data_IF_399897116426
#
_entry.id   IF_399897116426
#
_cell.length_a   1.000
_cell.length_b   1.000
_cell.length_c   1.000
_cell.angle_alpha   90.00
_cell.angle_beta   90.00
_cell.angle_gamma   90.00
#
_symmetry.space_group_name_H-M   'P 1'
#
loop_
_entity.id
_entity.type
_entity.pdbx_description
1 polymer ?
#
# COMPACT_ATOMS: atom_id res chain seq x y z
N UNK A 1 22.90 24.51 -0.98
CA UNK A 1 22.57 23.94 0.61
C UNK A 1 21.07 23.30 0.30
N UNK A 2 20.26 24.26 -0.19
CA UNK A 2 18.20 23.87 -0.10
C UNK A 2 18.14 22.52 -1.23
N UNK A 3 19.30 22.78 -2.36
CA UNK A 3 18.51 21.08 -3.49
C UNK A 3 19.20 20.28 -2.53
N UNK A 4 20.38 19.65 -1.86
CA UNK A 4 20.70 18.74 -0.73
C UNK A 4 20.20 18.48 -0.12
N UNK A 5 19.04 19.28 0.64
CA UNK A 5 18.15 18.81 1.84
C UNK A 5 16.34 18.64 1.25
N UNK A 6 16.24 18.76 -0.43
CA UNK A 6 15.29 18.57 -1.03
C UNK A 6 15.05 16.96 -1.69
N UNK A 7 16.40 16.75 -2.22
CA UNK A 7 16.84 15.44 -2.74
C UNK A 7 17.22 14.30 -1.43
N UNK A 8 17.46 14.96 -0.08
CA UNK A 8 17.16 13.87 1.22
C UNK A 8 15.92 13.55 1.22
N UNK A 9 15.30 14.85 1.55
CA UNK A 9 13.62 14.39 1.82
C UNK A 9 13.03 13.13 1.26
N UNK A 10 13.10 13.69 -0.52
CA UNK A 10 12.78 12.87 -1.11
C UNK A 10 13.01 11.62 -1.46
N UNK A 11 14.49 11.51 -1.06
CA UNK A 11 15.01 10.14 -1.25
C UNK A 11 14.28 9.09 0.39
N UNK A 12 14.45 10.24 1.81
CA UNK A 12 13.47 9.21 2.40
C UNK A 12 11.82 8.68 2.26
N UNK A 13 11.36 9.89 1.81
CA UNK A 13 9.86 9.89 1.38
C UNK A 13 9.70 8.48 0.75
N UNK A 14 10.45 8.28 -0.49
CA UNK A 14 10.23 6.74 -0.98
C UNK A 14 10.88 5.96 -0.25
N UNK A 15 11.76 5.13 0.60
CA UNK A 15 12.11 4.44 1.58
C UNK A 15 10.87 4.24 1.89
N UNK A 16 10.36 5.47 2.64
CA UNK A 16 9.39 5.18 3.54
C UNK A 16 8.36 4.54 2.74
N UNK A 17 7.56 5.03 1.51
CA UNK A 17 6.34 4.38 0.68
C UNK A 17 7.35 3.25 0.66
N UNK A 18 8.63 2.75 0.13
CA UNK A 18 8.38 1.24 -0.37
C UNK A 18 8.54 0.31 0.70
N UNK A 19 9.19 0.82 2.15
CA UNK A 19 8.53 0.00 3.68
C UNK A 19 7.29 -0.38 3.65
N UNK A 20 6.53 0.27 3.76
CA UNK A 20 5.31 0.60 3.91
C UNK A 20 4.08 -0.17 3.02
N UNK A 21 4.68 0.22 1.38
CA UNK A 21 3.92 -0.77 0.46
C UNK A 21 4.10 -2.38 0.81
N UNK A 22 5.67 -2.37 1.19
CA UNK A 22 6.39 -3.98 1.07
C UNK A 22 5.79 -4.65 2.75
N UNK A 23 4.99 -3.86 3.91
CA UNK A 23 4.71 -4.27 5.00
C UNK A 23 3.25 -4.62 4.83
N UNK A 24 2.32 -3.75 4.05
CA UNK A 24 0.91 -4.00 3.50
C UNK A 24 1.15 -5.38 2.21
N UNK A 25 1.71 -5.11 1.30
CA UNK A 25 1.85 -6.50 0.92
C UNK A 25 2.25 -8.29 1.30
N UNK A 26 2.82 -8.32 2.57
CA UNK A 26 3.34 -9.21 3.45
C UNK A 26 2.18 -9.38 4.30
N UNK A 27 1.33 -8.20 4.96
CA UNK A 27 0.53 -8.32 5.46
C UNK A 27 -0.84 -8.87 5.31
N UNK A 28 -1.28 -8.58 3.84
CA UNK A 28 -2.08 -9.02 3.01
C UNK A 28 -2.15 -10.74 2.94
N UNK A 29 -0.85 -11.01 2.84
CA UNK A 29 -0.35 -12.63 2.34
C UNK A 29 -0.95 -13.02 3.96
N UNK A 30 -0.34 -13.04 4.77
CA UNK A 30 -0.06 -13.19 6.50
C UNK A 30 -1.46 -13.30 6.62
N UNK A 31 -2.33 -12.09 6.43
CA UNK A 31 -4.17 -12.33 6.97
C UNK A 31 -4.39 -13.26 5.80
N UNK A 32 -4.04 -14.17 4.80
CA UNK A 32 -5.16 -14.98 4.42
C UNK A 32 -4.77 -15.88 4.66
N UNK A 33 -3.30 -16.65 5.07
CA UNK A 33 -2.80 -17.60 5.55
C UNK A 33 -2.63 -18.08 7.03
N UNK A 34 -2.75 -16.42 8.12
CA UNK A 34 -2.55 -16.52 9.45
C UNK A 34 -4.13 -15.40 10.11
N UNK A 35 -4.85 -16.60 10.77
CA UNK A 35 -5.44 -16.31 11.71
C UNK A 35 -5.36 -16.33 12.95
N UNK A 36 -5.37 -15.66 13.75
CA UNK A 36 -5.38 -15.33 15.15
C UNK A 36 -6.71 -14.91 16.05
N UNK A 37 -7.49 -16.07 16.56
CA UNK A 37 -8.22 -15.89 17.69
C UNK A 37 -8.38 -14.97 18.69
N UNK A 38 -9.36 -14.99 19.41
CA UNK A 38 -8.49 -14.95 21.12
C UNK A 38 -8.45 -15.90 21.51
N UNK A 39 -8.45 -17.42 21.09
CA UNK A 39 -8.25 -18.53 21.59
C UNK A 39 -7.29 -19.87 21.14
N UNK A 40 -6.91 -19.78 19.54
CA UNK A 40 -6.43 -20.47 18.87
C UNK A 40 -5.72 -19.78 17.39
N UNK A 41 -4.51 -20.02 16.73
CA UNK A 41 -3.97 -19.93 15.74
C UNK A 41 -4.24 -20.96 14.75
N UNK A 42 -5.06 -20.33 13.48
CA UNK A 42 -5.51 -20.94 12.19
C UNK A 42 -4.03 -20.97 11.61
N UNK A 43 -3.46 -21.79 11.04
CA UNK A 43 -2.45 -21.20 9.90
C UNK A 43 -3.16 -22.01 8.23
N UNK A 44 -3.67 -21.58 7.25
CA UNK A 44 -4.45 -21.69 6.54
C UNK A 44 -5.98 -22.45 7.13
N UNK A 45 -6.38 -23.73 6.39
CA UNK A 45 -7.43 -24.10 7.22
C UNK A 45 -7.39 -25.08 8.38
N UNK A 46 -6.05 -25.59 8.82
CA UNK A 46 -5.60 -26.52 10.25
C UNK A 46 -5.44 -25.79 11.27
N UNK A 47 -5.73 -26.51 12.04
CA UNK A 47 -5.16 -26.11 13.65
C UNK A 47 -3.90 -26.48 13.64
N UNK A 48 -2.75 -25.83 14.06
CA UNK A 48 -1.72 -26.53 14.27
C UNK A 48 -1.17 -25.69 15.59
N UNK A 49 -0.29 -27.11 16.00
CA UNK A 49 0.51 -26.76 17.37
C UNK A 49 1.16 -26.19 17.67
N UNK A 50 1.78 -25.34 19.35
CA UNK A 50 2.60 -24.23 19.21
C UNK A 50 3.67 -23.99 19.04
N UNK A 51 4.51 -25.24 18.45
CA UNK A 51 5.32 -25.10 17.80
C UNK A 51 5.62 -25.07 16.48
N UNK A 52 4.11 -25.16 15.52
CA UNK A 52 4.56 -24.95 14.30
C UNK A 52 4.37 -23.75 14.14
N UNK A 53 2.86 -23.01 15.01
CA UNK A 53 3.15 -21.39 15.20
C UNK A 53 4.23 -20.95 15.29
N UNK A 54 5.07 -20.87 16.02
CA UNK A 54 6.31 -20.51 16.23
C UNK A 54 7.00 -20.55 15.42
N UNK A 55 7.39 -21.77 14.49
CA UNK A 55 8.37 -22.04 12.92
C UNK A 55 7.88 -20.99 12.00
N UNK A 56 6.26 -20.91 11.90
CA UNK A 56 5.77 -20.07 10.56
C UNK A 56 5.86 -18.50 11.03
N UNK A 57 5.71 -18.07 12.46
CA UNK A 57 6.47 -16.81 12.91
C UNK A 57 8.05 -16.54 12.50
N UNK A 58 8.40 -17.14 12.78
CA UNK A 58 9.93 -17.26 12.76
C UNK A 58 10.13 -17.08 10.85
N UNK A 59 9.85 -17.82 10.22
CA UNK A 59 9.75 -17.77 8.57
C UNK A 59 9.05 -16.67 8.14
N UNK A 60 7.85 -16.45 8.74
CA UNK A 60 7.33 -15.00 8.14
C UNK A 60 8.63 -14.11 8.69
N UNK A 61 8.70 -13.68 9.96
CA UNK A 61 9.89 -12.37 10.30
C UNK A 61 11.12 -12.46 9.33
N UNK A 62 11.84 -14.22 9.00
CA UNK A 62 13.06 -13.81 8.28
C UNK A 62 12.50 -13.73 6.57
N UNK A 63 11.53 -14.25 6.37
CA UNK A 63 10.95 -14.06 5.22
C UNK A 63 10.66 -12.48 4.95
N UNK A 64 9.99 -11.85 5.41
CA UNK A 64 9.20 -10.69 5.26
C UNK A 64 10.67 -9.45 5.62
N UNK A 65 11.47 -10.01 6.58
CA UNK A 65 12.76 -9.51 6.45
C UNK A 65 13.98 -9.32 4.79
N UNK A 66 13.83 -10.34 4.39
CA UNK A 66 14.71 -10.79 3.34
C UNK A 66 13.43 -10.32 1.89
N UNK A 67 12.72 -10.25 2.00
CA UNK A 67 11.52 -9.78 1.00
C UNK A 67 11.73 -8.18 1.04
N UNK A 68 12.00 -7.52 2.17
CA UNK A 68 11.68 -5.86 2.34
C UNK A 68 13.62 -5.87 1.70
N UNK A 69 15.02 -6.76 1.76
CA UNK A 69 15.92 -6.37 1.31
C UNK A 69 16.40 -6.44 0.35
N UNK A 70 15.50 -7.10 -0.38
CA UNK A 70 15.28 -7.30 -2.34
C UNK A 70 14.54 -6.47 -2.61
N UNK A 71 12.89 -5.97 -2.13
CA UNK A 71 12.03 -5.44 -3.08
C UNK A 71 12.46 -3.72 -3.05
N UNK A 72 12.57 -3.27 -1.50
CA UNK A 72 13.41 -1.78 -1.32
C UNK A 72 14.01 -1.42 -2.20
N UNK A 73 14.96 -1.93 -2.69
CA UNK A 73 15.97 -1.25 -3.75
C UNK A 73 15.67 -1.11 -5.42
N UNK A 74 14.72 -1.90 -5.69
CA UNK A 74 14.10 -2.10 -6.80
C UNK A 74 12.59 -0.83 -6.68
N UNK A 75 11.97 -1.00 -4.78
CA UNK A 75 10.81 -0.29 -5.03
C UNK A 75 11.10 1.62 -5.37
N UNK A 76 12.25 1.96 -4.45
CA UNK A 76 12.93 2.83 -4.67
C UNK A 76 13.47 3.62 -6.11
N UNK A 77 13.96 2.87 -6.96
CA UNK A 77 14.07 3.34 -8.01
C UNK A 77 12.86 3.61 -9.04
N UNK A 78 11.91 2.42 -9.24
CA UNK A 78 10.64 2.25 -9.58
C UNK A 78 10.09 3.96 -9.25
N UNK A 79 10.32 4.46 -7.83
CA UNK A 79 9.52 5.76 -7.02
C UNK A 79 10.47 6.74 -7.42
N UNK A 80 11.66 6.77 -8.58
CA UNK A 80 11.93 7.90 -8.56
C UNK A 80 10.81 9.14 -10.04
N UNK A 81 10.27 8.00 -10.35
CA UNK A 81 9.37 8.80 -11.39
C UNK A 81 8.42 8.83 -10.25
N UNK A 82 8.12 10.16 -9.76
CA UNK A 82 7.12 10.83 -8.67
C UNK A 82 5.21 10.74 -9.06
N UNK A 83 5.29 10.02 -10.69
CA UNK A 83 3.78 9.55 -10.86
C UNK A 83 3.83 8.24 -10.41
N UNK A 84 4.82 7.37 -10.37
CA UNK A 84 4.71 5.68 -9.37
C UNK A 84 4.78 5.96 -7.92
N UNK A 85 5.35 6.96 -7.49
CA UNK A 85 5.04 6.89 -6.18
C UNK A 85 3.67 7.81 -5.70
N UNK A 86 3.33 8.76 -6.35
CA UNK A 86 2.12 9.02 -6.15
C UNK A 86 0.78 7.83 -5.96
N UNK A 87 1.09 7.10 -7.26
CA UNK A 87 0.42 5.88 -7.52
C UNK A 87 0.23 4.80 -6.40
N UNK A 88 1.62 4.69 -5.64
CA UNK A 88 1.91 4.05 -4.81
C UNK A 88 1.11 4.46 -3.24
N UNK A 89 1.26 5.44 -3.41
CA UNK A 89 0.80 6.28 -2.23
C UNK A 89 -0.85 5.32 -2.60
N UNK A 90 -1.56 5.99 -3.53
CA UNK A 90 -3.39 5.25 -3.68
C UNK A 90 -3.14 4.04 -3.22
N UNK A 91 -2.43 2.89 -3.90
CA UNK A 91 -2.14 1.80 -3.67
C UNK A 91 -2.29 1.52 -2.02
N UNK A 92 -1.87 1.95 -1.65
CA UNK A 92 -1.24 2.00 0.07
C UNK A 92 -2.73 2.29 0.84
N UNK A 93 -3.27 3.05 0.36
CA UNK A 93 -4.29 3.79 0.66
C UNK A 93 -5.72 2.32 0.43
N UNK A 94 -5.85 1.88 -0.50
CA UNK A 94 -6.72 0.66 -1.14
C UNK A 94 -6.75 -0.81 -0.40
N UNK A 95 -5.16 -1.21 -0.03
CA UNK A 95 -4.74 -2.10 0.95
C UNK A 95 -4.99 -1.45 2.15
N UNK A 96 -4.80 -1.09 2.76
CA UNK A 96 -5.62 0.32 4.31
C UNK A 96 -6.57 0.11 4.48
N UNK A 97 -7.67 0.11 3.49
CA UNK A 97 -8.73 -0.01 3.16
C UNK A 97 -9.42 -1.76 3.14
N UNK A 98 -8.69 -2.27 2.69
CA UNK A 98 -9.09 -3.23 2.17
C UNK A 98 -8.68 -4.49 3.95
N UNK A 99 -7.92 -3.93 4.40
CA UNK A 99 -7.07 -4.71 5.48
C UNK A 99 -7.93 -3.97 7.03
N UNK A 100 -8.56 -3.18 7.04
CA UNK A 100 -9.28 -2.46 7.81
C UNK A 100 -10.78 -2.97 8.04
N UNK A 101 -11.26 -3.28 6.59
CA UNK A 101 -12.80 -3.81 6.23
C UNK A 101 -12.65 -5.59 6.88
N UNK A 102 -11.39 -6.14 6.90
CA UNK A 102 -11.38 -7.54 7.68
C UNK A 102 -11.41 -7.05 8.89
N UNK A 103 -10.56 -6.04 9.83
CA UNK A 103 -10.42 -6.22 10.96
C UNK A 103 -11.43 -5.55 11.80
N UNK A 104 -12.47 -4.93 11.33
CA UNK A 104 -13.84 -3.86 11.77
C UNK A 104 -14.71 -4.74 11.36
N UNK A 105 -15.36 -5.19 12.18
CA UNK A 105 -16.67 -6.14 12.06
C UNK A 105 -18.02 -5.01 11.63
N UNK A 106 -17.75 -4.09 12.60
CA UNK A 106 -18.85 -2.58 11.93
C UNK A 106 -18.57 -1.81 10.92
N UNK A 107 -16.99 -2.11 10.03
CA UNK A 107 -17.29 -1.40 9.39
C UNK A 107 -16.85 -2.36 7.99
N UNK A 108 -18.25 -1.91 7.45
CA UNK A 108 -18.34 -2.81 5.78
C UNK A 108 -18.39 -1.41 5.24
N UNK A 109 -17.54 -1.73 3.75
CA UNK A 109 -16.99 -0.94 2.59
C UNK A 109 -18.70 -0.72 1.70
N UNK A 110 -18.95 -1.82 1.96
CA UNK A 110 -20.13 -1.34 1.17
C UNK A 110 -21.55 -0.33 1.71
N UNK A 111 -21.21 -0.04 3.24
CA UNK A 111 -22.27 0.81 3.61
C UNK A 111 -22.75 1.96 3.27
N UNK A 112 -21.90 2.17 2.45
CA UNK A 112 -21.74 3.73 1.32
C UNK A 112 -21.73 4.94 1.99
N UNK A 113 -20.93 4.73 3.29
CA UNK A 113 -20.17 5.85 3.94
C UNK A 113 -19.87 6.64 3.33
N UNK A 114 -19.93 7.78 3.83
CA UNK A 114 -19.64 9.18 3.04
C UNK A 114 -18.07 9.28 3.15
N UNK A 115 -17.20 8.62 4.26
CA UNK A 115 -16.30 8.39 4.72
C UNK A 115 -15.23 7.69 4.08
N UNK A 116 -15.79 5.98 3.66
CA UNK A 116 -15.55 5.41 2.57
C UNK A 116 -15.01 5.53 1.27
N UNK A 117 -16.25 6.21 0.80
CA UNK A 117 -16.36 7.27 -0.60
C UNK A 117 -15.18 7.89 -0.67
N UNK A 118 -14.82 8.97 0.31
CA UNK A 118 -13.92 9.87 0.09
C UNK A 118 -12.52 8.98 0.28
N UNK A 119 -12.89 8.41 0.98
CA UNK A 119 -11.41 7.44 1.32
C UNK A 119 -10.80 6.67 -0.51
N UNK A 120 -12.03 6.12 -1.04
CA UNK A 120 -11.96 5.28 -2.41
C UNK A 120 -11.51 6.45 -3.46
N UNK A 121 -12.50 7.41 -3.56
CA UNK A 121 -11.99 8.48 -4.18
C UNK A 121 -10.94 8.79 -4.35
N UNK A 122 -10.41 9.20 -2.80
CA UNK A 122 -8.91 10.26 -2.67
C UNK A 122 -7.84 8.70 -3.31
N UNK A 123 -8.06 7.44 -2.82
CA UNK A 123 -7.10 6.15 -3.42
C UNK A 123 -7.29 6.27 -4.89
N UNK A 124 -8.79 6.68 -5.87
CA UNK A 124 -8.48 6.38 -6.98
C UNK A 124 -8.04 7.79 -7.71
N UNK A 125 -7.74 8.66 -7.20
CA UNK A 125 -7.37 10.08 -7.40
C UNK A 125 -5.85 10.28 -7.21
N UNK A 126 -5.01 9.27 -6.11
CA UNK A 126 -3.92 9.42 -6.22
C UNK A 126 -3.53 7.86 -7.23
N UNK A 127 -4.33 7.39 -7.56
CA UNK A 127 -3.63 6.11 -8.45
C UNK A 127 -3.82 6.62 -9.63
N UNK A 128 -4.96 6.77 -10.05
CA UNK A 128 -4.73 7.34 -11.66
C UNK A 128 -4.50 8.90 -12.08
N UNK A 129 -4.86 9.75 -11.12
CA UNK A 129 -4.64 11.31 -11.47
C UNK A 129 -3.49 11.48 -12.04
N UNK A 130 -1.96 11.12 -11.33
CA UNK A 130 -1.05 11.52 -12.16
C UNK A 130 -0.54 10.72 -13.63
N UNK A 131 -1.48 10.01 -13.84
CA UNK A 131 -1.15 9.45 -15.19
C UNK A 131 -2.35 10.27 -16.50
N UNK A 132 -3.25 10.58 -15.77
CA UNK A 132 -4.74 11.40 -16.14
C UNK A 132 -4.49 13.00 -16.63
N UNK A 133 -4.17 13.44 -15.38
CA UNK A 133 -4.00 14.53 -15.25
C UNK A 133 -3.42 15.35 -16.75
N UNK A 134 -1.76 15.18 -16.80
CA UNK A 134 -1.51 15.74 -18.25
C UNK A 134 -2.10 15.99 -19.30
N UNK A 135 -2.40 14.73 -19.64
CA UNK A 135 -3.66 14.36 -20.85
C UNK A 135 -5.15 14.85 -20.53
N UNK A 136 -5.61 15.44 -19.86
CA UNK A 136 -6.48 15.61 -19.44
C UNK A 136 -6.48 17.38 -19.76
N UNK A 137 -5.35 17.86 -18.84
CA UNK A 137 -4.92 19.59 -19.30
C UNK A 137 -4.64 19.59 -20.95
N UNK A 138 -3.98 18.52 -21.73
CA UNK A 138 -3.82 18.93 -22.59
C UNK A 138 -5.03 19.07 -23.85
N UNK A 139 -5.93 18.08 -23.19
CA UNK A 139 -7.39 18.28 -24.36
C UNK A 139 -8.32 19.53 -23.22
N UNK A 140 -7.94 19.89 -22.58
CA UNK A 140 -8.52 20.95 -21.82
C UNK A 140 -7.87 22.46 -22.68
N UNK A 141 -6.56 22.37 -22.39
CA UNK A 141 -5.88 22.98 -23.54
C UNK A 141 -5.93 23.38 -25.18
N UNK A 142 -6.69 22.66 -25.57
CA UNK A 142 -6.61 22.48 -26.84
C UNK A 142 -8.46 22.71 -27.39
N UNK A 143 -9.36 22.53 -26.48
CA UNK A 143 -10.55 23.52 -26.83
C UNK A 143 -10.88 25.06 -26.44
N UNK A 144 -9.55 25.25 -25.41
CA UNK A 144 -9.47 26.66 -25.56
C UNK A 144 -9.33 27.50 -26.85
N UNK A 145 -10.16 27.83 -27.75
CA UNK A 145 -9.25 28.67 -29.15
C UNK A 145 -8.82 29.99 -28.83
N UNK A 146 -7.48 29.78 -28.56
CA UNK A 146 -6.07 31.08 -28.80
C UNK A 146 -6.81 32.22 -29.66
N UNK A 147 -7.67 33.17 -29.02
CA UNK A 147 -8.15 34.61 -29.91
C UNK A 147 -6.57 35.65 -29.77
#
# INVERSE_FOLDING_TARGET
>A
MIQGVIDWLFLNVRKAVAIVLITFLVAIIVAQYYDTGKKYARIGEDFRGKAAVAVALIIIALGSSFTTAILQPHLIRIFRDIRMLVSALGLICFAGLYLANQEVDEWNVNDGSRFMLALALLGLVLTFGPWVYESILQWMMAQIPFI
#
